data_IF_988967276992
#
_entry.id   IF_988967276992
#
_cell.length_a   1.000
_cell.length_b   1.000
_cell.length_c   1.000
_cell.angle_alpha   90.00
_cell.angle_beta   90.00
_cell.angle_gamma   90.00
#
_symmetry.space_group_name_H-M   'P 1'
#
loop_
_entity.id
_entity.type
_entity.pdbx_description
1 polymer ?
#
# COMPACT_ATOMS: atom_id res chain seq x y z
N UNK A 1 -3.45 17.35 6.60
CA UNK A 1 -3.86 15.71 6.31
C UNK A 1 -5.15 15.45 7.10
N UNK A 2 -5.42 15.04 6.68
CA UNK A 2 -6.26 14.05 8.17
C UNK A 2 -6.50 12.82 7.43
N UNK A 3 -6.28 11.63 7.79
CA UNK A 3 -6.40 10.45 7.77
C UNK A 3 -7.63 9.62 7.32
N UNK A 4 -8.76 10.13 8.09
CA UNK A 4 -10.01 10.10 7.57
C UNK A 4 -10.57 10.85 6.12
N UNK A 5 -9.78 11.31 5.72
CA UNK A 5 -10.05 11.86 4.40
C UNK A 5 -9.21 11.37 3.30
N UNK A 6 -8.56 9.88 3.89
CA UNK A 6 -8.53 8.82 2.46
C UNK A 6 -9.00 8.22 1.74
N UNK A 7 -9.18 8.29 0.41
CA UNK A 7 -9.48 7.42 -0.44
C UNK A 7 -8.90 6.39 -1.17
N UNK A 8 -9.60 5.04 -0.93
CA UNK A 8 -8.30 3.66 -1.66
C UNK A 8 -9.44 2.98 -2.99
N UNK A 9 -8.47 3.54 -3.87
CA UNK A 9 -9.30 2.35 -4.31
C UNK A 9 -8.52 1.42 -5.29
N UNK A 10 -8.73 -0.18 -5.49
CA UNK A 10 -8.01 -1.21 -5.78
C UNK A 10 -8.04 -1.50 -6.62
N UNK A 11 -6.71 -1.04 -7.84
CA UNK A 11 -6.61 -1.03 -9.11
C UNK A 11 -6.32 -2.46 -9.86
N UNK A 12 -6.17 -3.17 -8.58
CA UNK A 12 -5.65 -4.90 -9.13
C UNK A 12 -5.57 -6.08 -8.55
N UNK A 13 -6.43 -6.82 -8.58
CA UNK A 13 -6.23 -8.30 -7.58
C UNK A 13 -5.76 -9.38 -8.20
N UNK A 14 -4.49 -9.57 -7.55
CA UNK A 14 -3.83 -11.03 -7.99
C UNK A 14 -4.62 -12.07 -7.45
N UNK A 15 -5.05 -12.75 -8.49
CA UNK A 15 -4.87 -13.99 -8.29
C UNK A 15 -4.37 -15.34 -8.59
N UNK A 16 -3.27 -14.89 -8.40
CA UNK A 16 -2.20 -16.66 -8.58
C UNK A 16 -2.40 -17.07 -8.12
N UNK A 17 -2.88 -17.10 -6.03
CA UNK A 17 -2.73 -17.65 -5.20
C UNK A 17 -1.37 -17.25 -4.34
N UNK A 18 -0.64 -16.36 -4.88
CA UNK A 18 0.89 -16.10 -4.14
C UNK A 18 0.65 -14.94 -3.03
N UNK A 19 1.68 -14.79 -2.07
CA UNK A 19 1.50 -13.49 -1.03
C UNK A 19 0.81 -12.25 -1.53
N UNK A 20 1.30 -11.93 -3.02
CA UNK A 20 0.79 -10.51 -3.51
C UNK A 20 -0.95 -10.63 -3.52
N UNK A 21 -1.35 -9.87 -2.76
CA UNK A 21 -3.08 -9.71 -3.07
C UNK A 21 -3.76 -8.44 -3.87
N UNK A 22 -3.41 -7.50 -3.63
CA UNK A 22 -3.63 -6.53 -4.80
C UNK A 22 -2.69 -5.40 -4.88
N UNK A 23 -2.88 -4.05 -5.72
CA UNK A 23 -3.06 -3.22 -5.98
C UNK A 23 -3.48 -2.05 -5.68
N UNK A 24 -3.22 -1.11 -5.11
CA UNK A 24 -3.91 0.21 -4.65
C UNK A 24 -3.52 1.54 -4.88
N UNK A 25 -4.00 2.34 -5.05
CA UNK A 25 -3.80 3.97 -5.47
C UNK A 25 -4.64 4.19 -3.85
N UNK A 26 -4.26 5.14 -3.66
CA UNK A 26 -4.91 6.05 -2.27
C UNK A 26 -4.64 7.78 -2.79
N UNK A 27 -5.75 7.93 -2.46
CA UNK A 27 -5.80 9.45 -2.80
C UNK A 27 -6.35 10.37 -1.08
N UNK A 28 -5.57 11.18 -0.78
CA UNK A 28 -5.21 12.02 0.53
C UNK A 28 -6.29 13.37 0.27
N UNK A 29 -7.53 13.59 0.55
CA UNK A 29 -7.58 15.06 0.81
C UNK A 29 -8.11 15.33 -0.42
N UNK A 30 -8.68 14.15 -1.62
CA UNK A 30 -8.96 14.87 -3.30
C UNK A 30 -7.75 15.90 -3.50
N UNK A 31 -6.63 15.66 -2.98
CA UNK A 31 -5.79 16.54 -3.40
C UNK A 31 -3.95 15.56 -3.81
N UNK A 32 -3.79 14.64 -3.53
CA UNK A 32 -2.51 14.13 -3.29
C UNK A 32 -2.64 12.44 -3.69
N UNK A 33 -2.26 12.11 -4.57
CA UNK A 33 -2.27 10.07 -5.14
C UNK A 33 -1.30 10.05 -5.00
N UNK A 34 -1.25 8.54 -4.54
CA UNK A 34 0.08 7.75 -4.68
C UNK A 34 -0.54 6.36 -5.06
N UNK A 35 0.07 5.73 -5.90
CA UNK A 35 0.15 4.63 -6.89
C UNK A 35 0.94 3.23 -6.21
N UNK A 36 0.87 2.25 -6.40
CA UNK A 36 1.81 1.10 -6.42
C UNK A 36 1.52 0.69 -5.24
N UNK A 37 0.77 1.40 -4.42
CA UNK A 37 0.77 0.33 -2.83
C UNK A 37 0.03 -0.51 -2.91
N UNK A 38 1.00 -1.54 -2.11
CA UNK A 38 0.93 -3.32 -2.10
C UNK A 38 0.11 -3.71 -1.04
N UNK A 39 -0.92 -4.56 -1.12
CA UNK A 39 -1.64 -5.47 -0.61
C UNK A 39 -0.66 -6.86 -0.18
N UNK A 40 -0.04 -7.37 0.40
CA UNK A 40 0.41 -9.18 0.58
C UNK A 40 0.12 -9.60 1.93
N UNK A 41 0.18 -10.75 1.97
CA UNK A 41 0.17 -11.58 2.93
C UNK A 41 1.61 -11.67 3.58
N UNK A 42 1.33 -11.79 4.86
CA UNK A 42 2.53 -11.35 5.80
C UNK A 42 2.30 -12.50 7.01
N UNK A 43 3.26 -13.08 7.85
CA UNK A 43 3.32 -13.75 8.56
C UNK A 43 2.85 -13.42 9.45
N UNK A 44 2.31 -12.17 9.90
CA UNK A 44 1.21 -11.42 10.91
C UNK A 44 -0.31 -11.47 9.85
N UNK A 45 0.08 -11.77 9.00
CA UNK A 45 -1.21 -11.50 8.04
C UNK A 45 -1.73 -10.91 7.21
N UNK A 46 -2.36 -10.12 6.80
CA UNK A 46 -2.57 -9.14 5.56
C UNK A 46 -1.42 -8.06 6.21
N UNK A 47 -0.98 -7.23 4.93
CA UNK A 47 -0.08 -6.28 5.33
C UNK A 47 0.10 -5.44 4.28
N UNK A 48 0.18 -3.96 4.38
CA UNK A 48 0.81 -3.05 2.95
C UNK A 48 2.13 -3.08 2.59
N UNK A 49 2.39 -2.85 1.81
CA UNK A 49 3.67 -2.18 1.29
C UNK A 49 3.39 -1.36 0.69
N UNK A 50 4.45 -0.03 1.10
CA UNK A 50 4.59 1.40 0.18
C UNK A 50 5.64 1.15 -1.37
N UNK A 51 5.28 1.68 -2.20
CA UNK A 51 5.85 2.06 -3.58
C UNK A 51 7.40 2.27 -3.37
N UNK A 52 8.46 1.95 -3.80
CA UNK A 52 9.74 1.50 -3.56
C UNK A 52 10.44 2.06 -4.88
N UNK A 53 11.50 2.72 -4.42
CA UNK A 53 11.97 3.14 -5.53
C UNK A 53 13.51 1.94 -5.51
N UNK A 54 14.34 1.56 -6.46
CA UNK A 54 15.49 0.84 -6.62
C UNK A 54 16.93 1.51 -7.17
N UNK A 55 17.84 1.43 -6.83
CA UNK A 55 19.14 1.16 -7.10
C UNK A 55 20.22 0.99 -6.86
N UNK A 56 21.42 1.33 -8.01
CA UNK A 56 22.80 0.45 -7.67
C UNK A 56 23.40 1.17 -7.12
N UNK A 57 24.24 0.96 -5.79
CA UNK A 57 25.51 1.47 -5.39
C UNK A 57 26.10 0.43 -5.00
N UNK A 58 27.80 0.65 -5.15
CA UNK A 58 28.79 -0.61 -5.15
C UNK A 58 28.30 -2.03 -5.59
N UNK A 59 27.71 -2.36 -6.70
CA UNK A 59 27.26 -3.48 -7.28
C UNK A 59 26.21 -4.10 -6.21
N UNK A 60 25.46 -3.44 -5.62
CA UNK A 60 24.28 -3.90 -4.97
C UNK A 60 23.15 -2.86 -4.82
N UNK A 61 21.94 -3.74 -5.12
CA UNK A 61 20.61 -3.08 -5.17
C UNK A 61 20.38 -2.95 -4.11
N UNK A 62 19.96 -1.33 -4.40
CA UNK A 62 18.91 -0.69 -2.66
C UNK A 62 17.78 -0.35 -2.94
N UNK A 63 17.02 -0.29 -1.58
CA UNK A 63 15.45 -0.16 -2.53
C UNK A 63 15.40 0.67 -1.05
N UNK A 64 14.31 1.57 -1.65
CA UNK A 64 14.16 3.18 -0.52
C UNK A 64 12.33 3.29 -0.81
N UNK A 65 11.76 3.57 0.16
CA UNK A 65 10.22 4.03 0.29
C UNK A 65 10.42 5.51 -0.76
N UNK A 66 9.53 5.71 -1.24
CA UNK A 66 9.55 6.59 -2.20
C UNK A 66 8.14 7.69 -1.40
N UNK A 67 7.13 6.71 -0.57
CA UNK A 67 6.63 7.24 -0.20
C UNK A 67 5.88 6.41 1.38
N UNK A 68 5.88 6.62 2.41
CA UNK A 68 5.76 6.04 3.76
C UNK A 68 5.01 6.77 4.88
N UNK A 69 4.34 6.63 5.57
CA UNK A 69 3.14 7.27 6.75
C UNK A 69 4.89 6.97 8.32
N UNK A 70 4.85 8.44 8.47
CA UNK A 70 5.64 8.34 9.40
C UNK A 70 5.57 8.33 10.82
N UNK A 71 3.70 7.89 11.18
CA UNK A 71 3.47 7.77 12.69
C UNK A 71 2.49 6.57 12.44
N UNK A 72 2.79 5.77 13.66
CA UNK A 72 1.95 4.25 13.83
C UNK A 72 0.75 4.55 13.47
N UNK A 73 -0.05 5.90 13.67
CA UNK A 73 -0.83 5.99 13.75
C UNK A 73 -1.62 6.29 12.47
N UNK A 74 -0.46 6.87 11.26
CA UNK A 74 -0.81 6.86 10.15
C UNK A 74 -1.04 5.87 9.67
N UNK A 75 0.35 4.80 9.80
CA UNK A 75 0.24 3.26 8.99
C UNK A 75 -0.75 2.29 9.26
N UNK A 76 -1.22 2.17 9.98
CA UNK A 76 -2.53 1.50 11.07
C UNK A 76 -3.92 2.02 10.19
N UNK A 77 -4.03 3.41 9.87
CA UNK A 77 -4.86 4.11 9.51
C UNK A 77 -5.24 3.39 8.00
N UNK A 78 -3.83 3.80 6.86
CA UNK A 78 -3.71 3.57 5.99
C UNK A 78 -3.77 2.11 5.70
N UNK A 79 -3.33 0.79 6.13
CA UNK A 79 -3.73 -0.36 6.59
C UNK A 79 -4.89 -0.82 6.23
N UNK A 80 -5.37 -0.37 7.42
CA UNK A 80 -7.20 -0.51 7.79
C UNK A 80 -8.25 -0.05 6.22
N UNK A 81 -7.75 1.07 6.15
CA UNK A 81 -8.18 1.38 5.00
C UNK A 81 -7.94 0.27 3.49
N UNK A 82 -6.79 0.26 3.00
CA UNK A 82 -6.19 -0.86 2.05
C UNK A 82 -7.09 -2.01 2.01
N UNK A 83 -7.08 -2.41 3.56
CA UNK A 83 -7.41 -3.76 3.67
C UNK A 83 -9.47 -3.48 3.96
N UNK A 84 -10.02 -2.53 3.73
CA UNK A 84 -11.25 -2.97 4.24
C UNK A 84 -11.61 -2.25 1.95
N UNK A 85 -11.54 -1.68 1.62
CA UNK A 85 -11.47 -1.42 0.22
C UNK A 85 -10.96 -3.27 -0.63
N UNK A 86 -10.22 -3.71 -0.31
CA UNK A 86 -9.38 -4.91 -0.64
C UNK A 86 -11.14 -6.25 -0.47
N UNK A 87 -11.43 -6.04 0.83
CA UNK A 87 -12.14 -7.29 1.56
C UNK A 87 -14.19 -6.90 0.04
N UNK A 88 -13.67 -5.71 0.45
CA UNK A 88 -15.07 -5.22 -0.37
C UNK A 88 -15.11 -5.80 -1.57
N UNK A 89 -13.74 -5.24 -2.58
CA UNK A 89 -13.37 -5.49 -4.25
C UNK A 89 -13.57 -7.07 -4.39
N UNK A 90 -12.72 -7.93 -3.20
CA UNK A 90 -12.21 -9.53 -3.40
C UNK A 90 -13.71 -9.94 -3.43
N UNK A 91 -15.15 -10.03 -2.95
CA UNK A 91 -16.45 -10.45 -2.70
C UNK A 91 -16.62 -10.88 -3.64
#
# INVERSE_FOLDING_TARGET
>A
MDASNMDVTIDHIAKDGGKLKAFATVTFDGMFRVHGVRLAESKQGLNIFMPQKTFNKNGKTLYTDVFHPITSGARTALKEAVIDDYRKAAK
#
